data_IF_051670316926
#
_entry.id   IF_051670316926
#
_cell.length_a   1.000
_cell.length_b   1.000
_cell.length_c   1.000
_cell.angle_alpha   90.00
_cell.angle_beta   90.00
_cell.angle_gamma   90.00
#
_symmetry.space_group_name_H-M   'P 1'
#
loop_
_entity.id
_entity.type
_entity.pdbx_description
1 polymer ?
#
# COMPACT_ATOMS: atom_id res chain seq x y z
N UNK A 1 -4.28 29.19 13.17
CA UNK A 1 -3.47 28.63 13.56
C UNK A 1 -2.46 26.87 13.31
N UNK A 2 -1.46 26.93 13.15
CA UNK A 2 -1.15 25.23 13.03
C UNK A 2 -1.82 24.59 13.52
N UNK A 3 -1.55 23.17 13.01
CA UNK A 3 -2.63 22.15 13.68
C UNK A 3 -1.30 21.75 14.59
N UNK A 4 -1.74 21.58 15.56
CA UNK A 4 -1.18 20.28 16.67
C UNK A 4 -0.39 19.82 16.03
N UNK A 5 1.22 19.03 16.34
CA UNK A 5 1.84 18.11 16.44
C UNK A 5 1.27 16.47 15.93
N UNK A 6 0.66 16.28 17.45
CA UNK A 6 0.01 15.21 17.76
C UNK A 6 -1.14 14.70 16.79
N UNK A 7 -2.40 16.20 16.45
CA UNK A 7 -3.01 15.62 15.85
C UNK A 7 -2.54 15.41 14.07
N UNK A 8 -1.42 16.57 13.83
CA UNK A 8 -1.24 15.95 12.70
C UNK A 8 -0.86 14.49 12.49
N UNK A 9 0.03 13.80 13.34
CA UNK A 9 0.79 12.62 13.41
C UNK A 9 -0.09 11.57 13.66
N UNK A 10 -1.38 11.59 14.29
CA UNK A 10 -2.75 11.15 14.45
C UNK A 10 -3.50 10.74 12.75
N UNK A 11 -3.42 11.68 12.14
CA UNK A 11 -4.20 12.14 10.73
C UNK A 11 -3.39 11.41 9.67
N UNK A 12 -1.91 11.25 9.12
CA UNK A 12 -1.36 10.50 9.26
C UNK A 12 -0.53 9.11 9.06
N UNK A 13 -0.82 9.01 10.38
CA UNK A 13 -0.74 7.21 10.73
C UNK A 13 -2.17 6.55 10.62
N UNK A 14 -3.08 7.36 10.60
CA UNK A 14 -4.49 6.93 10.22
C UNK A 14 -4.57 6.81 9.08
N UNK A 15 -3.88 7.70 7.88
CA UNK A 15 -4.36 7.25 6.52
C UNK A 15 -3.44 6.09 6.04
N UNK A 16 -1.95 6.14 6.86
CA UNK A 16 -1.21 4.96 6.82
C UNK A 16 -1.71 3.75 6.92
N UNK A 17 -2.59 3.20 8.15
CA UNK A 17 -2.99 2.26 8.42
C UNK A 17 -4.14 1.37 7.64
N UNK A 18 -5.03 2.61 7.61
CA UNK A 18 -5.68 2.03 6.46
C UNK A 18 -5.60 1.47 4.95
N UNK A 19 -4.81 2.23 4.52
CA UNK A 19 -3.62 1.85 3.23
C UNK A 19 -3.32 0.72 3.06
N UNK A 20 -2.86 0.23 4.58
CA UNK A 20 -1.60 -1.01 5.01
C UNK A 20 -2.79 -2.24 4.77
N UNK A 21 -3.68 -1.76 5.21
CA UNK A 21 -5.05 -2.95 6.04
C UNK A 21 -5.79 -3.29 4.73
N UNK A 22 -5.77 -2.81 3.40
CA UNK A 22 -6.71 -2.66 2.15
C UNK A 22 -5.84 -3.44 1.55
N UNK A 23 -4.24 -3.42 1.51
CA UNK A 23 -3.12 -3.40 0.11
C UNK A 23 -2.95 -5.10 1.18
N UNK A 24 -3.16 -5.33 2.44
CA UNK A 24 -2.82 -6.33 2.90
C UNK A 24 -3.83 -7.37 2.77
N UNK A 25 -5.08 -7.13 2.54
CA UNK A 25 -6.24 -7.84 2.19
C UNK A 25 -6.59 -8.44 0.62
N UNK A 26 -6.01 -7.10 -0.06
CA UNK A 26 -6.14 -7.58 -1.54
C UNK A 26 -4.76 -8.46 -1.71
N UNK A 27 -3.82 -8.78 -1.14
CA UNK A 27 -2.60 -8.92 -1.32
C UNK A 27 -3.06 -10.62 -1.13
N UNK A 28 -3.63 -10.92 0.17
CA UNK A 28 -3.76 -12.11 0.86
C UNK A 28 -5.22 -12.79 -0.07
N UNK A 29 -5.66 -12.15 -0.38
CA UNK A 29 -6.93 -12.46 -1.66
C UNK A 29 -6.39 -13.50 -2.61
N UNK A 30 -5.18 -12.27 -3.61
CA UNK A 30 -5.10 -12.79 -4.60
C UNK A 30 -3.72 -14.10 -4.24
N UNK A 31 -3.23 -14.35 -3.28
CA UNK A 31 -2.56 -15.45 -2.83
C UNK A 31 -3.30 -16.46 -2.48
N UNK A 32 -4.42 -16.41 -2.35
CA UNK A 32 -4.83 -17.30 -1.57
C UNK A 32 -5.51 -18.07 -2.68
N UNK A 33 -6.37 -17.45 -3.70
CA UNK A 33 -6.59 -18.28 -4.70
C UNK A 33 -5.57 -18.48 -5.95
N UNK A 34 -4.40 -18.40 -5.58
CA UNK A 34 -3.29 -19.13 -6.50
C UNK A 34 -2.42 -19.80 -5.73
N UNK A 35 -2.60 -19.90 -4.17
CA UNK A 35 -2.54 -21.20 -3.23
C UNK A 35 -3.35 -22.17 -3.69
N UNK A 36 -4.52 -21.90 -3.85
CA UNK A 36 -5.72 -23.19 -4.05
C UNK A 36 -5.23 -24.17 -5.39
N UNK A 37 -5.20 -23.04 -6.72
CA UNK A 37 -4.54 -23.72 -7.93
C UNK A 37 -3.81 -24.14 -7.82
N UNK A 38 -2.42 -23.80 -7.01
CA UNK A 38 -1.20 -24.46 -6.68
C UNK A 38 -1.11 -25.42 -5.89
N UNK A 39 -1.84 -25.55 -4.85
CA UNK A 39 -1.60 -26.82 -3.19
C UNK A 39 -1.27 -28.13 -4.15
N UNK A 40 -2.41 -28.35 -5.39
CA UNK A 40 -2.44 -29.59 -5.66
C UNK A 40 -1.22 -30.49 -6.44
N UNK A 41 -0.93 -29.50 -7.53
CA UNK A 41 0.03 -29.39 -8.45
C UNK A 41 1.48 -29.35 -7.99
N UNK A 42 1.35 -28.18 -7.42
CA UNK A 42 3.07 -27.97 -7.40
C UNK A 42 3.20 -27.13 -5.59
N UNK A 43 3.44 -27.90 -4.56
CA UNK A 43 3.98 -27.66 -3.22
C UNK A 43 4.74 -26.69 -2.73
N UNK A 44 5.80 -26.98 -3.94
CA UNK A 44 6.54 -25.85 -3.62
C UNK A 44 6.56 -24.05 -4.23
N UNK A 45 6.33 -24.28 -5.77
CA UNK A 45 5.59 -23.50 -6.18
C UNK A 45 4.62 -22.06 -5.19
N UNK A 46 3.90 -23.31 -4.73
CA UNK A 46 2.65 -22.42 -3.63
C UNK A 46 3.72 -21.99 -2.14
N UNK A 47 4.58 -23.12 -1.76
CA UNK A 47 5.42 -22.39 -0.53
C UNK A 47 6.18 -21.15 -0.96
N UNK A 48 6.93 -20.92 -1.86
CA UNK A 48 7.22 -19.69 -3.03
C UNK A 48 6.45 -18.53 -3.04
N UNK A 49 5.01 -18.79 -3.38
CA UNK A 49 4.59 -17.81 -3.31
C UNK A 49 4.05 -17.14 -2.54
N UNK A 50 3.29 -18.42 -0.98
CA UNK A 50 2.95 -17.71 -0.11
C UNK A 50 4.30 -16.67 1.07
N UNK A 51 6.10 -17.05 0.56
CA UNK A 51 6.99 -16.64 1.09
C UNK A 51 7.24 -14.99 0.71
N UNK A 52 7.02 -15.08 -0.57
CA UNK A 52 7.26 -13.51 -1.20
C UNK A 52 6.01 -12.99 -0.91
N UNK A 53 4.66 -13.24 -0.65
CA UNK A 53 3.98 -12.38 0.16
C UNK A 53 3.80 -12.38 1.23
N UNK A 54 4.42 -12.70 2.39
CA UNK A 54 4.96 -12.41 3.81
C UNK A 54 6.67 -11.56 3.88
N UNK A 55 7.12 -11.53 2.65
CA UNK A 55 8.17 -10.53 2.48
C UNK A 55 7.71 -10.12 1.91
N UNK A 56 6.15 -9.20 1.33
CA UNK A 56 5.81 -8.31 0.80
C UNK A 56 5.47 -7.73 2.12
N UNK A 57 4.96 -7.83 3.21
CA UNK A 57 3.72 -7.45 3.53
C UNK A 57 5.33 -6.92 5.16
N UNK A 58 5.97 -7.61 4.81
CA UNK A 58 7.05 -7.26 5.66
C UNK A 58 6.40 -7.96 7.68
N UNK A 59 6.05 -8.81 7.59
CA UNK A 59 5.80 -9.46 8.88
C UNK A 59 6.42 -10.66 8.96
N UNK A 60 6.43 -11.60 10.28
CA UNK A 60 7.47 -12.87 10.39
C UNK A 60 6.16 -14.20 9.42
N UNK A 61 7.08 -14.74 9.52
CA UNK A 61 6.59 -16.21 8.38
C UNK A 61 5.86 -17.17 9.44
N UNK A 62 4.58 -16.36 9.43
CA UNK A 62 2.96 -16.90 10.19
C UNK A 62 2.15 -17.49 9.02
N UNK A 63 0.96 -17.70 9.99
CA UNK A 63 -0.17 -18.69 8.84
C UNK A 63 -1.24 -17.32 8.55
N UNK A 64 -1.78 -17.13 7.59
CA UNK A 64 -2.76 -16.21 7.15
C UNK A 64 -3.99 -15.52 8.27
N UNK A 65 -4.12 -16.47 9.15
CA UNK A 65 -4.89 -16.02 10.28
C UNK A 65 -4.36 -15.62 11.23
N UNK A 66 -3.23 -15.49 12.00
CA UNK A 66 -2.41 -14.59 12.39
C UNK A 66 -2.02 -13.29 11.60
N UNK A 67 -1.88 -13.47 10.30
CA UNK A 67 -1.54 -12.07 9.72
C UNK A 67 -2.64 -11.15 9.86
N UNK A 68 -3.86 -11.74 9.48
CA UNK A 68 -5.43 -11.14 10.01
C UNK A 68 -5.83 -10.73 11.25
N UNK A 69 -5.43 -11.58 12.43
CA UNK A 69 -6.49 -11.81 13.60
C UNK A 69 -5.06 -11.27 14.66
N UNK A 70 -4.00 -11.81 14.77
CA UNK A 70 -3.14 -11.55 16.19
C UNK A 70 -2.99 -10.05 16.36
N UNK A 71 -3.48 -9.74 17.19
CA UNK A 71 -3.56 -8.24 18.26
C UNK A 71 -1.94 -8.33 18.51
N UNK A 72 -1.40 -9.59 18.75
CA UNK A 72 -0.03 -8.84 19.16
C UNK A 72 1.04 -8.93 18.41
N UNK A 73 0.10 -8.73 16.53
CA UNK A 73 1.71 -9.02 15.89
C UNK A 73 1.02 -7.46 15.12
N UNK A 74 1.90 -6.12 15.35
CA UNK A 74 1.64 -4.70 15.43
C UNK A 74 1.54 -4.48 13.72
N UNK A 75 2.02 -5.33 12.82
CA UNK A 75 1.75 -5.13 11.35
C UNK A 75 0.49 -6.37 10.62
N UNK A 76 -0.08 -6.63 11.84
CA UNK A 76 -1.44 -7.80 11.37
C UNK A 76 -2.58 -6.67 11.29
N UNK A 77 -3.48 -7.19 10.12
CA UNK A 77 -4.71 -6.46 10.03
C UNK A 77 -5.83 -5.66 10.98
N UNK A 78 -5.76 -6.73 12.07
CA UNK A 78 -6.58 -6.33 13.27
C UNK A 78 -6.14 -5.11 13.41
N UNK A 79 -4.56 -4.69 13.96
CA UNK A 79 -3.67 -4.24 14.70
C UNK A 79 -3.79 -2.89 13.48
N UNK A 80 -3.42 -2.62 12.54
CA UNK A 80 -3.49 -1.78 11.80
C UNK A 80 -5.15 -1.29 11.59
N UNK A 81 -6.12 -1.94 11.86
CA UNK A 81 -7.43 -1.04 12.28
C UNK A 81 -7.93 -0.28 13.24
N UNK A 82 -7.40 -1.36 14.34
CA UNK A 82 -7.54 -0.92 15.77
C UNK A 82 -6.47 0.82 15.82
N UNK A 83 -5.33 0.57 15.37
CA UNK A 83 -4.33 1.54 15.72
C UNK A 83 -5.15 2.80 14.22
N UNK A 84 -5.70 2.48 13.32
CA UNK A 84 -6.83 3.91 12.60
C UNK A 84 -7.71 4.55 13.61
N UNK A 85 -8.60 3.14 13.68
CA UNK A 85 -9.79 3.31 15.31
C UNK A 85 -9.01 4.21 15.73
N UNK A 86 -8.11 3.96 17.06
CA UNK A 86 -7.50 4.48 17.71
C UNK A 86 -6.53 6.18 17.55
N UNK A 87 -6.15 5.93 16.53
CA UNK A 87 -5.66 7.38 15.90
C UNK A 87 -7.01 8.21 15.51
N UNK A 88 -8.03 8.08 14.93
CA UNK A 88 -9.41 8.40 14.70
C UNK A 88 -9.90 9.26 16.04
N UNK A 89 -10.28 8.00 16.99
CA UNK A 89 -10.51 8.84 18.20
C UNK A 89 -9.67 9.74 19.06
N UNK A 90 -8.68 10.15 19.02
CA UNK A 90 -7.79 11.07 18.89
C UNK A 90 -8.10 12.31 18.54
N UNK A 91 -8.35 12.43 17.17
CA UNK A 91 -9.01 13.39 16.48
C UNK A 91 -10.35 13.26 15.58
N UNK A 92 -11.09 13.19 16.74
CA UNK A 92 -12.59 12.91 16.44
C UNK A 92 -13.17 14.45 16.29
N UNK A 93 -12.69 15.58 16.78
CA UNK A 93 -12.88 17.05 16.26
C UNK A 93 -12.45 17.33 15.16
N UNK A 94 -11.65 16.84 14.20
CA UNK A 94 -11.61 17.38 12.95
C UNK A 94 -11.42 16.56 11.93
N UNK A 95 -12.12 14.95 12.32
CA UNK A 95 -12.77 14.31 11.20
C UNK A 95 -14.33 14.45 11.16
N UNK A 96 -14.99 14.11 10.02
CA UNK A 96 -16.35 14.15 10.04
C UNK A 96 -17.18 12.47 10.38
N UNK A 97 -17.84 13.45 11.11
CA UNK A 97 -19.07 12.03 11.73
C UNK A 97 -19.09 10.38 11.17
N UNK A 98 -19.08 10.54 9.89
CA UNK A 98 -19.13 9.41 8.72
C UNK A 98 -17.95 8.89 9.05
N UNK A 99 -16.54 9.91 8.96
CA UNK A 99 -15.63 8.93 8.84
C UNK A 99 -15.34 7.99 10.05
N UNK A 100 -15.57 8.76 11.42
CA UNK A 100 -15.52 7.72 12.46
C UNK A 100 -16.96 6.39 12.75
N UNK A 101 -17.71 6.79 12.57
CA UNK A 101 -18.29 5.42 12.08
C UNK A 101 -18.37 4.98 11.16
N UNK A 102 -18.06 4.91 10.44
CA UNK A 102 -17.81 3.63 9.14
C UNK A 102 -16.42 2.81 9.66
N UNK A 103 -15.49 3.56 10.68
CA UNK A 103 -14.26 3.06 10.91
C UNK A 103 -14.44 2.38 12.19
N UNK A 104 -15.34 2.90 12.57
CA UNK A 104 -15.85 1.52 13.83
C UNK A 104 -16.68 0.44 12.92
N UNK A 105 -17.64 0.51 12.08
CA UNK A 105 -17.77 -0.49 11.33
C UNK A 105 -16.76 -0.92 10.63
N UNK A 106 -15.97 -0.93 10.29
CA UNK A 106 -14.97 -1.73 9.96
C UNK A 106 -14.26 -2.70 11.07
N UNK A 107 -14.10 -1.83 12.05
CA UNK A 107 -13.17 -2.77 13.09
C UNK A 107 -14.21 -3.80 13.77
N UNK A 108 -16.02 -3.16 13.66
CA UNK A 108 -16.43 -4.60 14.47
C UNK A 108 -16.45 -5.48 13.52
N UNK A 109 -17.04 -5.24 12.04
CA UNK A 109 -17.09 -6.28 11.63
C UNK A 109 -15.92 -7.06 11.07
N UNK A 110 -14.71 -6.50 11.54
CA UNK A 110 -13.49 -7.33 11.85
C UNK A 110 -13.19 -8.24 12.79
N UNK A 111 -13.71 -7.34 13.93
CA UNK A 111 -13.87 -8.60 15.41
C UNK A 111 -14.93 -9.33 15.18
N UNK A 112 -15.89 -9.13 14.49
CA UNK A 112 -17.38 -10.67 14.25
C UNK A 112 -16.61 -11.59 13.42
N UNK A 113 -15.65 -11.35 12.26
CA UNK A 113 -15.28 -12.10 11.02
C UNK A 113 -13.92 -13.28 12.50
N UNK A 114 -13.49 -12.47 13.10
CA UNK A 114 -12.75 -12.53 13.93
C UNK A 114 -13.06 -14.09 14.80
N UNK A 115 -14.20 -13.45 15.54
CA UNK A 115 -15.11 -14.40 16.66
C UNK A 115 -15.26 -15.66 16.06
N UNK A 116 -15.55 -15.69 14.76
CA UNK A 116 -16.09 -17.32 14.35
C UNK A 116 -15.09 -18.25 14.05
N UNK A 117 -15.45 -19.51 14.37
CA UNK A 117 -14.10 -20.60 14.19
C UNK A 117 -13.58 -20.88 12.71
N UNK A 118 -12.33 -20.73 13.18
CA UNK A 118 -11.06 -20.86 12.45
C UNK A 118 -11.59 -21.50 11.51
N UNK A 119 -11.31 -20.99 10.23
CA UNK A 119 -11.45 -21.67 8.62
C UNK A 119 -11.82 -20.49 8.13
N UNK A 120 -11.87 -20.78 6.26
CA UNK A 120 -12.01 -20.34 5.07
C UNK A 120 -12.86 -19.07 5.31
N UNK A 121 -14.34 -19.74 5.65
CA UNK A 121 -15.42 -18.67 5.52
C UNK A 121 -14.97 -17.10 6.48
N UNK A 122 -14.43 -17.25 7.36
CA UNK A 122 -14.01 -16.41 8.44
C UNK A 122 -13.01 -15.23 6.92
N UNK A 123 -11.60 -16.34 6.99
CA UNK A 123 -10.99 -15.75 5.89
C UNK A 123 -11.24 -14.64 5.07
N UNK A 124 -12.52 -15.45 4.30
CA UNK A 124 -12.71 -14.46 3.15
C UNK A 124 -13.55 -13.26 3.47
N UNK A 125 -14.46 -13.69 4.71
CA UNK A 125 -15.17 -12.59 5.20
C UNK A 125 -14.73 -11.17 5.93
N UNK A 126 -13.18 -11.44 6.24
CA UNK A 126 -12.53 -10.38 6.78
C UNK A 126 -11.66 -9.55 5.28
N UNK A 127 -11.51 -10.33 4.28
CA UNK A 127 -10.48 -10.47 3.26
C UNK A 127 -11.40 -8.78 2.85
N UNK A 128 -12.61 -9.91 2.31
CA UNK A 128 -13.98 -8.82 1.45
C UNK A 128 -14.21 -7.62 2.25
N UNK A 129 -14.73 -7.69 4.13
CA UNK A 129 -14.81 -6.61 4.67
C UNK A 129 -14.14 -5.51 5.12
N UNK A 130 -12.91 -5.87 4.83
CA UNK A 130 -11.78 -4.85 4.94
C UNK A 130 -11.43 -4.06 3.80
N UNK A 131 -11.73 -4.64 2.81
CA UNK A 131 -11.68 -3.93 1.54
C UNK A 131 -13.00 -2.75 1.23
N UNK A 132 -14.14 -3.37 1.31
CA UNK A 132 -15.55 -3.03 1.68
C UNK A 132 -15.35 -1.29 2.01
N UNK A 133 -14.70 -1.50 3.53
CA UNK A 133 -14.87 -0.40 4.57
C UNK A 133 -13.43 0.41 4.02
N UNK A 134 -12.91 0.27 3.04
CA UNK A 134 -11.76 0.71 2.45
C UNK A 134 -11.67 1.84 1.72
N UNK A 135 -12.77 1.15 0.52
CA UNK A 135 -13.58 1.63 -0.48
C UNK A 135 -14.58 2.92 -0.12
N UNK A 136 -15.16 2.59 0.94
CA UNK A 136 -16.29 3.48 1.74
C UNK A 136 -15.43 4.68 2.51
N UNK A 137 -14.38 4.30 3.46
CA UNK A 137 -13.46 5.31 3.77
C UNK A 137 -13.23 6.40 3.05
N UNK A 138 -12.70 5.72 1.70
CA UNK A 138 -11.97 7.11 0.75
C UNK A 138 -13.13 7.80 0.48
N UNK A 139 -13.99 6.50 -0.27
CA UNK A 139 -15.29 7.96 -0.93
C UNK A 139 -15.97 8.95 0.39
N UNK A 140 -15.73 8.42 2.02
CA UNK A 140 -17.02 9.11 2.87
C UNK A 140 -15.45 10.64 3.40
N UNK A 141 -14.27 10.07 2.91
CA UNK A 141 -13.45 10.78 3.35
C UNK A 141 -13.20 12.46 2.38
N UNK A 142 -13.28 11.81 1.18
CA UNK A 142 -13.22 12.91 0.13
C UNK A 142 -14.46 13.73 0.01
N UNK A 143 -15.78 13.13 -0.05
CA UNK A 143 -17.41 13.44 0.16
C UNK A 143 -17.15 14.58 1.04
N UNK A 144 -17.11 14.25 2.55
CA UNK A 144 -17.22 14.85 3.91
C UNK A 144 -16.16 15.95 4.26
N UNK A 145 -14.81 15.19 4.08
CA UNK A 145 -13.60 15.70 5.25
C UNK A 145 -13.12 17.44 4.21
N UNK A 146 -13.03 18.70 4.84
CA UNK A 146 -12.58 19.82 4.25
C UNK A 146 -11.65 19.70 3.83
N UNK A 147 -10.70 20.15 2.89
CA UNK A 147 -9.80 19.82 2.38
C UNK A 147 -8.68 21.12 2.84
N UNK A 148 -8.53 21.05 4.21
CA UNK A 148 -7.54 21.42 4.89
C UNK A 148 -6.47 20.81 5.67
N UNK A 149 -5.43 21.87 6.15
CA UNK A 149 -4.65 20.34 6.76
C UNK A 149 -4.64 19.35 7.01
N UNK A 150 -5.26 19.15 8.06
CA UNK A 150 -5.61 17.90 8.02
C UNK A 150 -5.95 16.30 7.17
N UNK A 151 -6.85 17.14 6.12
CA UNK A 151 -6.70 16.11 5.10
C UNK A 151 -5.49 16.01 4.34
N UNK A 152 -4.46 17.09 4.20
CA UNK A 152 -3.16 16.89 3.56
C UNK A 152 -2.38 15.93 4.12
N UNK A 153 -2.36 16.03 5.85
CA UNK A 153 -1.92 14.84 6.49
C UNK A 153 -2.07 13.29 5.95
N UNK A 154 -3.67 13.25 6.20
CA UNK A 154 -4.36 11.81 6.10
C UNK A 154 -3.79 11.39 4.60
N UNK A 155 -3.99 12.00 3.52
CA UNK A 155 -3.91 11.93 2.17
C UNK A 155 -1.96 11.77 2.09
N UNK A 156 -1.60 12.31 2.41
CA UNK A 156 0.13 12.03 2.60
C UNK A 156 0.14 10.71 3.36
N UNK A 157 -0.09 10.50 4.25
CA UNK A 157 -0.17 8.90 4.47
C UNK A 157 -0.51 8.11 4.30
N UNK A 158 -2.14 8.28 3.54
CA UNK A 158 -2.37 7.25 2.62
C UNK A 158 -1.01 6.38 0.85
N UNK A 159 -0.52 7.84 0.40
CA UNK A 159 0.18 8.09 -1.02
C UNK A 159 1.71 7.02 0.10
N UNK A 160 1.95 8.07 1.06
CA UNK A 160 3.24 6.87 1.25
C UNK A 160 3.22 5.64 1.50
N UNK A 161 2.27 5.01 2.19
CA UNK A 161 2.13 3.65 2.50
C UNK A 161 2.02 3.17 1.15
N UNK A 162 1.06 3.21 0.26
CA UNK A 162 0.57 2.98 -1.11
C UNK A 162 2.07 2.90 -1.99
N UNK A 163 2.69 3.99 -2.03
CA UNK A 163 3.96 3.95 -2.82
C UNK A 163 4.82 2.87 -2.30
N UNK A 164 5.62 2.65 -0.56
CA UNK A 164 6.07 1.86 -0.17
C UNK A 164 5.49 0.80 -0.21
N UNK A 165 4.16 -0.16 -0.31
CA UNK A 165 3.75 -1.23 -0.23
C UNK A 165 3.78 -1.65 -1.69
N UNK A 166 3.27 -0.85 -3.05
CA UNK A 166 3.24 -1.13 -4.45
C UNK A 166 5.23 -1.87 -4.55
N UNK A 167 5.52 -0.50 -4.22
CA UNK A 167 7.37 -1.05 -4.42
C UNK A 167 7.53 -2.10 -3.44
N UNK A 168 7.09 -2.40 -2.41
CA UNK A 168 7.71 -3.89 -1.76
C UNK A 168 7.42 -5.13 -2.85
N UNK A 169 5.84 -4.78 -3.62
CA UNK A 169 5.04 -6.20 -3.93
C UNK A 169 5.50 -6.27 -5.27
N UNK A 170 5.88 -5.35 -5.94
CA UNK A 170 6.77 -5.44 -7.24
C UNK A 170 8.19 -6.15 -6.79
N UNK A 171 9.27 -5.60 -5.73
CA UNK A 171 10.31 -6.32 -5.65
C UNK A 171 9.91 -7.71 -5.10
N UNK A 172 9.44 -8.18 -4.27
CA UNK A 172 9.18 -9.15 -4.05
C UNK A 172 8.49 -10.49 -5.42
N UNK A 173 7.94 -10.20 -6.29
CA UNK A 173 7.06 -10.77 -7.27
C UNK A 173 8.57 -10.64 -8.06
N UNK A 174 8.77 -9.64 -8.82
CA UNK A 174 9.85 -9.18 -9.54
C UNK A 174 11.22 -9.93 -9.38
N UNK A 175 11.31 -9.93 -8.24
CA UNK A 175 12.67 -10.57 -7.94
C UNK A 175 13.18 -11.84 -7.77
N UNK A 176 14.33 -12.77 -8.75
CA UNK A 176 14.49 -13.63 -8.51
C UNK A 176 15.03 -13.97 -7.25
N UNK A 177 14.99 -15.67 -6.62
CA UNK A 177 15.66 -16.17 -5.18
C UNK A 177 16.86 -16.29 -5.87
N UNK A 178 17.74 -15.91 -4.40
CA UNK A 178 18.92 -16.02 -4.08
C UNK A 178 19.06 -17.96 -4.55
N UNK A 179 19.65 -18.41 -5.61
CA UNK A 179 19.52 -20.06 -5.74
C UNK A 179 18.60 -20.25 -6.41
N UNK A 180 17.97 -19.23 -7.74
CA UNK A 180 17.13 -19.65 -8.90
C UNK A 180 17.36 -19.32 -10.10
N UNK A 181 18.59 -20.15 -10.02
CA UNK A 181 19.25 -20.74 -11.29
C UNK A 181 18.50 -20.85 -12.68
N UNK A 182 17.22 -21.50 -12.11
CA UNK A 182 16.17 -21.94 -13.25
C UNK A 182 15.85 -20.88 -13.85
N UNK A 183 16.06 -21.21 -15.21
CA UNK A 183 15.52 -19.73 -16.18
C UNK A 183 13.52 -19.92 -16.33
N UNK A 184 13.03 -19.06 -15.69
CA UNK A 184 11.39 -19.25 -15.46
C UNK A 184 10.90 -19.89 -16.69
N UNK A 185 9.93 -20.80 -16.83
CA UNK A 185 9.53 -20.66 -18.22
C UNK A 185 8.60 -20.07 -18.60
N UNK A 186 8.35 -19.30 -19.84
CA UNK A 186 7.46 -18.55 -20.08
C UNK A 186 5.92 -18.39 -19.49
N UNK A 187 5.19 -19.54 -19.34
CA UNK A 187 4.20 -20.06 -18.61
C UNK A 187 4.36 -19.80 -17.18
N UNK A 188 5.09 -19.82 -16.52
CA UNK A 188 5.62 -18.82 -15.22
C UNK A 188 5.82 -17.80 -14.69
N UNK A 189 6.72 -17.04 -15.81
CA UNK A 189 6.68 -15.74 -15.93
C UNK A 189 5.81 -14.76 -16.24
N UNK A 190 4.68 -15.34 -16.79
CA UNK A 190 2.92 -14.99 -16.96
C UNK A 190 2.23 -15.24 -15.86
N UNK A 191 2.46 -15.97 -15.16
CA UNK A 191 1.72 -16.80 -13.95
C UNK A 191 2.20 -15.48 -13.04
N UNK A 192 3.30 -15.43 -12.52
CA UNK A 192 3.80 -14.36 -11.73
C UNK A 192 3.46 -12.63 -12.09
N UNK A 193 3.58 -12.24 -13.28
CA UNK A 193 2.88 -10.85 -13.97
C UNK A 193 1.29 -10.82 -13.83
N UNK A 194 1.14 -12.26 -13.99
CA UNK A 194 -0.51 -11.39 -13.86
C UNK A 194 -0.94 -11.81 -12.30
N UNK A 195 -0.21 -12.50 -11.59
CA UNK A 195 -0.30 -12.15 -9.90
C UNK A 195 0.01 -10.74 -9.86
N UNK A 196 1.28 -10.49 -10.40
CA UNK A 196 1.47 -9.07 -9.80
C UNK A 196 0.00 -8.16 -10.15
N UNK A 197 -0.26 -8.03 -11.24
CA UNK A 197 -1.37 -6.90 -11.55
C UNK A 197 -2.13 -7.31 -10.93
N UNK A 198 -3.11 -8.49 -10.63
CA UNK A 198 -3.96 -8.87 -9.49
C UNK A 198 -3.58 -8.09 -8.20
N UNK A 199 -2.65 -8.27 -7.75
CA UNK A 199 -2.08 -7.69 -6.40
C UNK A 199 -2.50 -6.75 -5.99
N UNK A 200 -1.84 -5.71 -7.19
CA UNK A 200 -1.80 -4.01 -7.24
C UNK A 200 -3.20 -3.81 -7.66
N UNK A 201 -4.52 -4.77 -7.77
CA UNK A 201 -5.42 -4.55 -8.25
C UNK A 201 -5.61 -3.49 -9.36
N UNK A 202 -4.70 -4.13 -10.77
CA UNK A 202 -4.26 -3.67 -11.86
C UNK A 202 -5.04 -4.06 -13.26
N UNK A 203 -5.13 -5.50 -13.11
CA UNK A 203 -4.97 -5.80 -14.06
C UNK A 203 -6.22 -5.86 -15.20
N UNK A 204 -7.09 -5.22 -14.84
CA UNK A 204 -8.46 -4.48 -15.74
C UNK A 204 -7.74 -3.49 -16.55
N UNK A 205 -6.97 -2.52 -15.58
CA UNK A 205 -6.76 -1.15 -16.54
C UNK A 205 -5.57 -1.43 -17.15
N UNK A 206 -4.78 -2.08 -16.80
CA UNK A 206 -3.65 -2.65 -17.52
C UNK A 206 -4.05 -3.02 -18.58
N UNK A 207 -4.98 -4.20 -19.07
CA UNK A 207 -6.01 -4.77 -20.08
C UNK A 207 -5.92 -3.47 -21.07
N UNK A 208 -6.76 -2.60 -20.86
CA UNK A 208 -7.03 -1.64 -21.72
C UNK A 208 -5.80 -0.34 -22.21
N UNK A 209 -4.77 -0.15 -21.35
CA UNK A 209 -3.78 0.18 -22.19
C UNK A 209 -2.75 -0.87 -23.05
N UNK A 210 -2.78 -2.38 -22.60
CA UNK A 210 -2.14 -3.25 -22.82
C UNK A 210 -2.48 -4.55 -23.41
N UNK A 211 -3.23 -4.18 -24.26
CA UNK A 211 -4.33 -5.11 -24.65
C UNK A 211 -3.60 -6.97 -25.18
N UNK A 212 -3.34 -7.02 -26.10
CA UNK A 212 -2.62 -8.35 -26.39
C UNK A 212 -1.16 -8.74 -25.88
N UNK A 213 -0.55 -8.66 -24.84
CA UNK A 213 0.52 -8.86 -24.46
C UNK A 213 0.86 -8.64 -22.75
N UNK A 214 1.21 -9.57 -22.08
CA UNK A 214 1.80 -9.46 -20.67
C UNK A 214 3.42 -9.64 -20.76
N UNK A 215 3.97 -8.87 -20.49
CA UNK A 215 5.33 -8.71 -20.51
C UNK A 215 6.19 -7.89 -19.46
N UNK A 216 7.12 -8.66 -18.64
CA UNK A 216 7.52 -7.96 -17.68
C UNK A 216 7.92 -6.33 -17.84
N UNK A 217 8.24 -5.74 -19.10
CA UNK A 217 8.65 -4.47 -19.61
C UNK A 217 7.22 -3.00 -19.20
N UNK A 218 6.39 -4.13 -19.67
CA UNK A 218 4.82 -3.36 -19.90
C UNK A 218 4.44 -3.53 -18.57
N UNK A 219 3.96 -4.71 -17.77
CA UNK A 219 4.30 -4.55 -16.47
C UNK A 219 4.23 -3.69 -15.23
N UNK A 220 6.10 -3.17 -15.93
CA UNK A 220 6.76 -2.55 -15.00
C UNK A 220 6.47 -0.75 -15.29
N UNK A 221 6.59 -0.97 -16.79
CA UNK A 221 5.88 0.80 -17.47
C UNK A 221 4.45 1.04 -16.25
N UNK A 222 3.77 -0.01 -16.54
CA UNK A 222 2.21 0.43 -15.53
C UNK A 222 1.96 0.59 -14.46
N UNK A 223 3.20 -0.71 -13.22
CA UNK A 223 3.28 -0.25 -12.17
C UNK A 223 3.89 0.90 -11.51
N UNK A 224 4.72 1.01 -12.40
CA UNK A 224 5.95 2.01 -11.60
C UNK A 224 5.71 3.71 -12.53
N UNK A 225 5.42 3.47 -13.65
CA UNK A 225 5.33 4.47 -14.34
C UNK A 225 4.08 5.24 -15.09
N UNK A 226 3.14 4.64 -14.82
CA UNK A 226 1.57 4.73 -15.19
C UNK A 226 1.56 6.71 -14.65
N UNK A 227 0.93 7.36 -15.46
CA UNK A 227 0.60 8.41 -14.92
C UNK A 227 -0.98 8.56 -13.95
N UNK A 228 -1.60 7.96 -14.69
CA UNK A 228 -3.45 8.00 -14.34
C UNK A 228 -3.84 6.85 -13.26
N UNK A 229 -2.88 6.02 -13.67
CA UNK A 229 -3.52 4.52 -12.24
C UNK A 229 -3.24 4.85 -11.38
N UNK A 230 -3.94 4.95 -10.62
CA UNK A 230 -3.86 5.30 -8.60
C UNK A 230 -3.22 4.49 -8.08
N UNK A 231 -2.76 3.95 -8.16
CA UNK A 231 -1.63 2.62 -7.53
C UNK A 231 -0.24 2.38 -8.67
N UNK A 232 -0.50 3.10 -9.74
CA UNK A 232 1.24 3.49 -9.83
C UNK A 232 2.31 3.83 -8.48
N UNK A 233 3.64 3.68 -8.79
CA UNK A 233 4.53 4.70 -7.60
C UNK A 233 4.60 5.77 -8.02
N UNK A 234 4.22 5.87 -9.31
CA UNK A 234 4.63 7.46 -10.30
C UNK A 234 3.81 8.12 -9.58
N UNK A 235 2.58 7.76 -9.91
CA UNK A 235 1.19 8.79 -9.23
C UNK A 235 1.12 8.89 -7.88
N UNK A 236 1.20 7.84 -6.90
CA UNK A 236 1.72 7.88 -5.43
C UNK A 236 2.24 8.99 -4.97
N UNK A 237 3.80 9.31 -5.91
CA UNK A 237 4.93 10.12 -5.60
C UNK A 237 4.13 11.35 -5.97
N UNK A 238 3.68 11.46 -6.99
CA UNK A 238 3.10 12.46 -7.52
C UNK A 238 2.36 13.48 -7.08
N UNK A 239 1.05 12.87 -5.95
CA UNK A 239 0.63 12.85 -5.52
C UNK A 239 0.69 13.99 -4.26
N UNK A 240 1.89 12.69 -3.09
CA UNK A 240 2.92 12.91 -2.35
C UNK A 240 3.40 14.22 -2.15
N UNK A 241 4.22 14.41 -3.21
CA UNK A 241 4.64 15.76 -3.85
C UNK A 241 3.85 16.83 -3.70
N UNK A 242 2.83 17.10 -4.84
CA UNK A 242 1.49 18.19 -4.38
C UNK A 242 0.79 18.27 -3.36
N UNK A 243 0.56 17.37 -2.50
CA UNK A 243 -0.20 17.25 -1.48
C UNK A 243 1.23 18.46 -0.48
N UNK A 244 2.45 17.96 -0.53
CA UNK A 244 3.74 18.19 0.54
C UNK A 244 3.40 19.85 0.35
N UNK A 245 3.38 20.05 -0.89
CA UNK A 245 3.92 21.82 -1.88
C UNK A 245 2.34 22.34 -1.22
N UNK A 246 1.42 21.90 -0.65
CA UNK A 246 -0.07 22.42 0.06
C UNK A 246 0.28 22.67 0.81
N UNK A 247 1.33 22.06 1.62
CA UNK A 247 1.14 21.91 3.51
C UNK A 247 2.31 22.66 3.54
N UNK A 248 3.28 23.13 2.76
CA UNK A 248 4.48 23.93 2.82
C UNK A 248 3.59 25.51 2.34
N UNK A 249 2.69 25.96 1.65
CA UNK A 249 2.37 27.13 1.35
C UNK A 249 1.31 27.58 2.73
N UNK A 250 0.49 26.30 3.20
CA UNK A 250 0.31 27.17 4.46
C UNK A 250 0.72 27.19 5.55
N UNK A 251 2.00 26.56 6.01
CA UNK A 251 3.22 27.04 6.64
C UNK A 251 4.00 27.89 6.43
N UNK A 252 3.99 28.76 5.18
CA UNK A 252 4.68 29.59 4.62
C UNK A 252 6.33 29.54 4.86
N UNK A 253 6.71 28.34 4.23
CA UNK A 253 8.06 27.43 4.52
C UNK A 253 8.21 27.65 2.63
N UNK A 254 9.06 28.25 2.48
CA UNK A 254 9.63 28.37 1.26
C UNK A 254 10.53 27.67 0.90
N UNK A 255 11.37 26.90 1.54
CA UNK A 255 12.50 26.05 1.62
C UNK A 255 12.14 24.56 2.27
N UNK A 256 11.19 24.00 1.83
CA UNK A 256 10.70 23.00 2.87
C UNK A 256 11.46 21.61 2.20
N UNK A 257 11.91 21.10 3.72
CA UNK A 257 12.57 19.76 3.01
C UNK A 257 11.93 18.57 2.50
N UNK A 258 10.63 18.36 3.11
CA UNK A 258 9.92 17.75 3.02
C UNK A 258 9.07 17.74 1.56
N UNK A 259 8.90 18.66 0.99
CA UNK A 259 8.92 19.14 -0.63
C UNK A 259 10.23 18.96 -1.59
N UNK A 260 11.01 19.22 -1.12
CA UNK A 260 12.64 19.26 -1.92
C UNK A 260 12.92 17.04 -2.30
N UNK A 261 12.34 16.52 -1.01
CA UNK A 261 12.44 15.23 -0.95
C UNK A 261 11.33 14.44 -1.63
N UNK A 262 10.46 14.63 -1.64
CA UNK A 262 9.26 14.16 -2.50
C UNK A 262 9.61 14.58 -3.77
N UNK A 263 9.83 15.93 -3.98
CA UNK A 263 10.10 16.95 -5.68
C UNK A 263 11.39 15.86 -6.92
N UNK A 264 12.36 15.29 -5.78
CA UNK A 264 13.42 14.61 -6.41
C UNK A 264 13.25 13.34 -6.70
N UNK A 265 12.26 12.75 -5.76
CA UNK A 265 11.67 11.45 -5.86
C UNK A 265 10.60 11.16 -7.53
N UNK A 266 9.76 12.61 -7.64
CA UNK A 266 8.62 12.24 -8.58
C UNK A 266 9.74 13.27 -10.05
N UNK A 267 10.42 13.76 -10.07
CA UNK A 267 11.78 13.86 -10.37
C UNK A 267 12.22 12.69 -11.31
N UNK A 268 13.05 11.94 -10.24
CA UNK A 268 13.62 10.71 -10.40
C UNK A 268 12.65 9.84 -11.33
N UNK A 269 11.05 9.72 -11.17
CA UNK A 269 10.38 9.29 -11.36
C UNK A 269 9.36 9.38 -12.97
N UNK A 270 9.80 10.92 -12.68
CA UNK A 270 9.58 11.29 -14.45
C UNK A 270 9.94 11.11 -15.32
N UNK A 271 11.46 11.21 -15.38
CA UNK A 271 12.47 10.98 -15.92
C UNK A 271 13.10 9.59 -16.36
N UNK A 272 12.53 8.92 -15.55
CA UNK A 272 13.20 6.99 -16.23
C UNK A 272 12.04 6.06 -16.86
N UNK A 273 12.25 5.44 -17.58
CA UNK A 273 11.10 4.24 -17.75
C UNK A 273 11.74 3.06 -17.57
N UNK A 274 10.70 2.17 -18.02
CA UNK A 274 10.49 0.95 -17.86
C UNK A 274 11.89 -0.55 -18.17
N UNK A 275 12.60 0.32 -19.68
CA UNK A 275 13.92 -0.05 -19.96
C UNK A 275 15.15 0.09 -19.13
N UNK A 276 14.75 1.51 -18.69
CA UNK A 276 16.04 1.99 -17.43
C UNK A 276 15.61 0.61 -16.44
N UNK A 277 14.43 0.58 -16.21
CA UNK A 277 14.37 -0.27 -14.34
C UNK A 277 15.01 -1.36 -14.99
N UNK A 278 13.98 -2.25 -16.29
CA UNK A 278 14.93 -3.52 -16.40
C UNK A 278 16.27 -3.59 -16.69
N UNK A 279 17.20 -2.48 -17.26
CA UNK A 279 18.43 -2.84 -17.52
C UNK A 279 19.24 -2.84 -15.76
N UNK A 280 18.71 -1.90 -14.94
CA UNK A 280 19.21 -1.56 -13.65
C UNK A 280 19.10 -3.23 -12.84
N UNK A 281 17.88 -3.30 -13.16
CA UNK A 281 17.07 -3.84 -11.98
C UNK A 281 15.74 -3.83 -11.19
N UNK A 282 14.92 -4.62 -11.63
CA UNK A 282 13.48 -3.72 -10.73
C UNK A 282 13.78 -3.79 -9.28
N UNK A 283 14.58 -4.41 -8.53
CA UNK A 283 14.87 -4.60 -7.02
C UNK A 283 15.73 -3.33 -6.36
N UNK A 284 16.81 -2.95 -7.24
CA UNK A 284 17.71 -2.05 -7.20
C UNK A 284 17.11 -0.98 -7.23
N UNK A 285 16.38 -0.29 -8.27
CA UNK A 285 15.45 0.48 -8.71
C UNK A 285 14.79 1.60 -7.33
N UNK A 286 13.65 -0.02 -7.29
CA UNK A 286 12.85 0.22 -6.17
C UNK A 286 13.22 0.44 -5.02
N UNK A 287 14.11 -0.46 -4.51
CA UNK A 287 14.88 -0.05 -3.41
C UNK A 287 15.85 0.92 -3.32
N UNK A 288 16.10 1.53 -4.15
CA UNK A 288 16.24 3.10 -4.14
C UNK A 288 14.82 4.27 -3.60
N UNK A 289 13.75 4.18 -4.25
CA UNK A 289 12.47 4.66 -4.04
C UNK A 289 12.31 4.36 -2.49
N UNK A 290 12.08 3.64 -2.23
CA UNK A 290 11.92 3.01 -1.02
C UNK A 290 12.33 3.63 -0.05
N UNK A 291 14.12 4.00 -0.06
CA UNK A 291 15.20 4.52 1.01
C UNK A 291 14.33 5.88 0.54
N UNK A 292 14.17 6.42 -0.44
CA UNK A 292 13.87 7.97 -0.48
C UNK A 292 12.27 8.38 0.26
N UNK A 293 11.23 7.15 -0.43
CA UNK A 293 9.96 7.93 0.46
C UNK A 293 10.00 7.42 2.29
N UNK A 294 11.33 6.48 2.72
CA UNK A 294 11.68 6.43 4.08
C UNK A 294 12.00 7.73 5.02
N UNK A 295 13.48 8.58 3.78
CA UNK A 295 13.86 9.56 4.00
C UNK A 295 12.71 10.91 3.70
N UNK A 296 11.80 10.98 3.14
CA UNK A 296 11.01 11.72 3.06
C UNK A 296 9.95 11.82 4.18
N UNK A 297 9.34 10.81 4.56
CA UNK A 297 8.78 10.33 5.49
C UNK A 297 9.28 10.74 6.82
N UNK A 298 10.72 10.74 6.93
CA UNK A 298 11.73 11.13 8.51
C UNK A 298 11.37 12.24 8.43
N UNK A 299 11.62 13.08 7.02
CA UNK A 299 11.67 14.47 7.46
C UNK A 299 10.42 14.88 7.35
N UNK A 300 9.28 14.30 7.20
CA UNK A 300 7.71 15.23 7.32
C UNK A 300 7.49 15.03 8.86
N UNK A 301 8.02 13.98 9.68
CA UNK A 301 8.08 13.41 11.25
C UNK A 301 8.76 14.38 11.59
N UNK A 302 10.33 15.21 11.56
CA UNK A 302 10.77 15.86 12.30
C UNK A 302 10.30 17.18 12.28
N UNK A 303 10.00 17.36 11.41
CA UNK A 303 9.34 19.13 11.17
C UNK A 303 7.57 19.03 11.48
N UNK A 304 6.80 18.05 11.24
CA UNK A 304 5.44 18.35 11.94
C UNK A 304 5.17 17.60 13.12
N UNK A 305 5.79 16.48 13.34
CA UNK A 305 4.97 15.54 14.35
C UNK A 305 5.82 15.56 15.94
N UNK A 306 7.29 15.98 15.61
CA UNK A 306 7.93 16.06 16.79
C UNK A 306 8.82 17.70 17.10
N UNK A 307 7.73 18.48 17.06
CA UNK A 307 7.55 19.98 18.06
C UNK A 307 6.73 19.61 19.09
#
# INVERSE_FOLDING_TARGET
MPMLSRVADSLYWMGRYLERAEHMARLLEVTRDLLVDLSEVDREGAAAQWSATVATLAVPNIGVEDILFNGAEPASMVSCIMLARENARQVREVIAGDMWEHLNQAYWGLEEARSQPPGESRIVQALTHVQTASFVWDGVTDASMRRGEGWLFLKLGKFVERIDRGSRTIVARASRRPGDDAIRTPEEENVTLLTLLRSAGALEEYRKVYPTRVDSRTVLDFLVFDRDFPRAVRFGTRQAFELAGRLSALHLSPDDEVVRAFGRLSARLDYTDGAEVVAQGPATFLGDVLAQTAAASGSLARKYFLQ
#
